data_IF_388325608466
#
_entry.id   IF_388325608466
#
_cell.length_a   1.000
_cell.length_b   1.000
_cell.length_c   1.000
_cell.angle_alpha   90.00
_cell.angle_beta   90.00
_cell.angle_gamma   90.00
#
_symmetry.space_group_name_H-M   'P 1'
#
loop_
_entity.id
_entity.type
_entity.pdbx_description
1 polymer ?
#
# COMPACT_ATOMS: atom_id res chain seq x y z
N UNK A 1 -8.03 -26.28 -2.72
CA UNK A 1 -7.48 -26.99 -2.68
C UNK A 1 -5.52 -26.75 -2.54
N UNK A 2 -5.35 -25.49 -3.35
CA UNK A 2 -3.85 -24.88 -3.57
C UNK A 2 -3.80 -24.13 -2.58
N UNK A 3 -4.50 -23.34 -1.86
CA UNK A 3 -4.65 -22.10 -1.14
C UNK A 3 -4.05 -22.60 0.38
N UNK A 4 -4.96 -23.87 0.42
CA UNK A 4 -4.61 -24.87 1.79
C UNK A 4 -3.22 -24.92 1.88
N UNK A 5 -2.78 -25.70 1.05
CA UNK A 5 -1.14 -26.26 1.06
C UNK A 5 -0.17 -24.93 1.35
N UNK A 6 -0.42 -23.91 0.63
CA UNK A 6 0.27 -22.49 0.57
C UNK A 6 0.02 -22.28 2.20
N UNK A 7 -0.67 -21.81 2.92
CA UNK A 7 -1.30 -21.59 4.21
C UNK A 7 -0.32 -23.13 5.08
N UNK A 8 -0.21 -24.15 4.66
CA UNK A 8 0.15 -25.03 5.62
C UNK A 8 1.58 -24.94 5.34
N UNK A 9 2.28 -24.75 4.32
CA UNK A 9 3.27 -25.16 3.68
C UNK A 9 4.84 -23.94 4.01
N UNK A 10 4.29 -22.54 3.98
CA UNK A 10 5.11 -21.58 4.50
C UNK A 10 5.34 -21.40 5.66
N UNK A 11 5.02 -21.77 6.53
CA UNK A 11 4.89 -21.65 8.07
C UNK A 11 6.81 -22.33 8.34
N UNK A 12 7.04 -23.47 7.39
CA UNK A 12 8.11 -24.30 7.36
C UNK A 12 8.98 -24.38 6.40
N UNK A 13 8.90 -24.02 5.43
CA UNK A 13 9.88 -24.20 4.21
C UNK A 13 9.58 -23.00 3.54
N UNK A 14 10.99 -22.39 3.06
CA UNK A 14 11.34 -21.07 2.52
C UNK A 14 10.87 -21.14 0.93
N UNK A 15 10.54 -19.86 0.75
CA UNK A 15 10.21 -19.73 -0.73
C UNK A 15 10.40 -20.48 -1.51
N UNK A 16 11.89 -20.53 -1.68
CA UNK A 16 13.16 -20.78 -2.50
C UNK A 16 12.66 -22.64 -2.62
N UNK A 17 12.26 -23.61 -1.70
CA UNK A 17 11.59 -24.75 -1.16
C UNK A 17 10.83 -24.93 -2.06
N UNK A 18 9.26 -23.94 -1.70
CA UNK A 18 8.07 -23.98 -2.27
C UNK A 18 8.54 -23.90 -3.76
N UNK A 19 8.60 -22.74 -4.32
CA UNK A 19 9.26 -23.05 -5.90
C UNK A 19 9.79 -23.88 -6.62
N UNK A 20 10.82 -24.58 -5.99
CA UNK A 20 11.58 -26.23 -6.56
C UNK A 20 10.71 -27.13 -6.26
N UNK A 21 9.77 -27.08 -5.51
CA UNK A 21 8.68 -28.50 -5.46
C UNK A 21 7.62 -28.46 -6.25
N UNK A 22 7.01 -26.76 -6.27
CA UNK A 22 5.88 -26.65 -7.62
C UNK A 22 6.42 -26.34 -8.80
N UNK A 23 7.66 -26.10 -9.12
CA UNK A 23 8.18 -25.99 -10.54
C UNK A 23 7.98 -24.65 -11.14
N UNK A 24 7.06 -23.87 -10.29
CA UNK A 24 6.81 -22.53 -10.70
C UNK A 24 7.76 -21.29 -9.99
N UNK A 25 7.83 -20.32 -10.51
CA UNK A 25 8.32 -19.15 -9.98
C UNK A 25 6.85 -18.22 -9.35
N UNK A 26 7.35 -18.19 -7.96
CA UNK A 26 6.08 -17.54 -7.51
C UNK A 26 6.24 -15.98 -7.58
N UNK A 27 7.19 -14.82 -7.99
CA UNK A 27 7.26 -13.52 -8.35
C UNK A 27 6.63 -13.63 -9.96
N UNK A 28 6.36 -14.11 -10.32
CA UNK A 28 5.39 -14.09 -11.83
C UNK A 28 3.89 -14.86 -11.88
N UNK A 29 3.58 -15.20 -10.27
CA UNK A 29 2.08 -15.75 -9.92
C UNK A 29 1.20 -14.41 -10.13
N UNK A 30 0.28 -14.33 -10.47
CA UNK A 30 -0.63 -13.24 -10.59
C UNK A 30 -0.82 -12.86 -8.96
N UNK A 31 -0.99 -13.85 -8.12
CA UNK A 31 -1.09 -13.69 -6.72
C UNK A 31 -0.16 -12.75 -5.86
N UNK A 32 1.45 -13.28 -6.36
CA UNK A 32 2.29 -12.75 -5.49
C UNK A 32 2.02 -11.11 -6.43
N UNK A 33 1.66 -11.00 -7.16
CA UNK A 33 2.20 -9.49 -8.02
C UNK A 33 1.08 -8.79 -7.28
N UNK A 34 -0.09 -9.24 -7.07
CA UNK A 34 -1.22 -8.90 -6.37
C UNK A 34 -1.67 -8.44 -4.71
N UNK A 35 -0.92 -9.13 -4.37
CA UNK A 35 -0.28 -9.20 -2.69
C UNK A 35 0.80 -8.16 -2.61
N UNK A 36 1.89 -8.03 -3.44
CA UNK A 36 2.56 -7.54 -3.48
C UNK A 36 2.47 -5.96 -4.04
N UNK A 37 1.43 -5.54 -4.38
CA UNK A 37 0.50 -4.54 -5.05
C UNK A 37 -0.07 -3.50 -3.44
N UNK A 38 -0.81 -4.82 -3.04
CA UNK A 38 -1.65 -4.31 -2.20
C UNK A 38 -0.31 -3.32 -0.75
N UNK A 39 0.64 -4.63 -0.78
CA UNK A 39 1.14 -4.16 0.33
C UNK A 39 2.20 -2.98 -0.21
N UNK A 40 2.35 -2.50 -1.23
CA UNK A 40 3.51 -1.37 -1.50
C UNK A 40 2.05 0.06 -1.64
N UNK A 41 0.62 -0.13 -1.54
CA UNK A 41 0.00 0.77 -1.38
C UNK A 41 -0.67 0.98 -0.07
N UNK A 42 -0.71 -0.24 0.96
CA UNK A 42 -0.89 0.09 2.22
C UNK A 42 0.57 0.91 2.66
N UNK A 43 1.77 0.33 2.12
CA UNK A 43 2.91 0.48 3.11
C UNK A 43 2.99 2.57 2.81
N UNK A 44 2.52 2.89 1.47
CA UNK A 44 2.81 3.75 1.17
C UNK A 44 1.39 5.00 1.74
N UNK A 45 0.40 4.47 2.13
CA UNK A 45 -0.56 5.42 2.14
C UNK A 45 -0.53 5.58 3.98
N UNK A 46 -0.01 4.30 4.66
CA UNK A 46 0.96 4.69 6.10
C UNK A 46 1.90 5.51 6.37
N UNK A 47 3.00 5.50 5.56
CA UNK A 47 3.91 6.57 5.52
C UNK A 47 3.55 8.07 5.25
N UNK A 48 2.64 8.20 4.14
CA UNK A 48 1.75 9.31 4.27
C UNK A 48 1.06 10.41 5.22
N UNK A 49 -0.06 8.98 5.44
CA UNK A 49 -0.54 9.53 6.71
C UNK A 49 0.45 10.11 7.93
N UNK A 50 1.64 8.81 8.02
CA UNK A 50 2.11 9.42 8.97
C UNK A 50 3.09 10.91 9.31
N UNK A 51 3.73 11.03 8.13
CA UNK A 51 4.00 12.16 7.66
C UNK A 51 3.42 13.48 7.73
N UNK A 52 1.84 13.63 7.12
CA UNK A 52 1.15 14.74 7.32
C UNK A 52 0.56 14.59 8.71
N UNK A 53 0.51 13.90 9.51
CA UNK A 53 -0.03 14.09 11.09
C UNK A 53 1.26 14.15 11.45
N UNK A 54 2.41 14.20 11.14
CA UNK A 54 3.86 14.85 12.12
C UNK A 54 4.17 16.61 11.58
N UNK A 55 3.13 16.52 10.10
CA UNK A 55 3.40 18.01 9.93
C UNK A 55 2.04 18.93 10.07
N UNK A 56 1.39 18.65 10.41
CA UNK A 56 -0.26 18.93 10.65
C UNK A 56 -1.03 18.67 11.99
N UNK A 57 -0.41 17.40 12.80
CA UNK A 57 -0.79 17.18 14.09
C UNK A 57 -1.91 16.25 13.36
N UNK A 58 -2.72 15.92 14.31
CA UNK A 58 -3.80 14.55 14.84
C UNK A 58 -4.99 14.97 13.33
N UNK A 59 -5.10 13.57 12.26
CA UNK A 59 -5.63 13.62 11.44
C UNK A 59 -7.12 13.23 11.49
N UNK A 60 -8.09 13.31 11.08
CA UNK A 60 -9.33 12.79 11.53
C UNK A 60 -9.48 11.61 10.39
N UNK A 61 -10.02 10.43 11.22
CA UNK A 61 -10.54 8.97 10.56
C UNK A 61 -10.78 9.19 9.29
N UNK A 62 -11.54 10.09 8.65
CA UNK A 62 -11.93 10.30 7.33
C UNK A 62 -10.75 10.51 6.25
N UNK A 63 -9.89 11.65 6.94
CA UNK A 63 -9.09 11.99 5.93
C UNK A 63 -7.82 10.68 5.73
N UNK A 64 -7.63 10.35 6.90
CA UNK A 64 -6.95 8.97 6.84
C UNK A 64 -7.53 7.91 6.42
N UNK A 65 -8.67 7.33 5.53
CA UNK A 65 -9.45 6.76 5.57
C UNK A 65 -9.68 6.83 3.73
N UNK A 66 -9.41 7.98 3.59
CA UNK A 66 -9.43 9.48 1.99
C UNK A 66 -7.77 8.29 1.82
N UNK A 67 -7.17 8.69 2.52
CA UNK A 67 -5.30 8.24 1.69
C UNK A 67 -5.49 7.15 1.84
N UNK A 68 -5.95 6.15 2.43
CA UNK A 68 -5.78 4.62 2.83
C UNK A 68 -6.72 4.04 1.21
N UNK A 69 -7.39 4.79 0.49
CA UNK A 69 -8.34 4.26 -0.02
C UNK A 69 -7.76 4.28 -1.55
N UNK A 70 -6.75 5.48 -2.22
CA UNK A 70 -5.65 5.95 -3.09
C UNK A 70 -5.16 4.56 -3.22
N UNK A 71 -5.28 4.58 -5.21
CA UNK A 71 -4.30 3.88 -5.81
C UNK A 71 -3.15 4.23 -5.52
N UNK A 72 -1.91 3.15 -5.78
CA UNK A 72 -0.53 3.27 -5.28
C UNK A 72 0.01 4.62 -6.44
N UNK A 73 -0.37 4.46 -7.81
CA UNK A 73 0.00 6.04 -8.23
C UNK A 73 -0.24 7.16 -7.79
N UNK A 74 -1.75 7.07 -7.25
CA UNK A 74 -2.02 9.04 -6.67
C UNK A 74 -0.88 8.79 -4.96
N UNK A 75 -0.78 7.95 -4.30
CA UNK A 75 -0.02 7.64 -3.09
C UNK A 75 1.48 8.61 -3.88
N UNK A 76 1.64 8.11 -4.72
CA UNK A 76 3.52 8.27 -5.29
C UNK A 76 3.32 9.69 -5.94
N UNK A 77 2.18 10.23 -6.67
CA UNK A 77 2.05 11.47 -6.79
C UNK A 77 1.98 12.70 -5.03
N UNK A 78 1.08 12.35 -4.05
CA UNK A 78 0.58 12.95 -3.37
C UNK A 78 2.27 12.98 -2.67
N UNK A 79 3.07 11.67 -2.47
CA UNK A 79 4.43 11.88 -1.60
C UNK A 79 5.39 12.84 -2.12
N UNK A 80 5.30 13.38 -3.38
CA UNK A 80 6.05 14.54 -3.91
C UNK A 80 5.11 16.05 -4.13
N UNK A 81 3.94 15.82 -3.74
CA UNK A 81 3.22 16.78 -3.39
C UNK A 81 3.12 17.30 -2.20
N UNK A 82 3.39 16.86 -1.24
CA UNK A 82 3.44 16.73 0.23
C UNK A 82 5.01 17.71 0.82
N UNK A 83 5.71 17.83 -0.38
CA UNK A 83 6.54 19.38 -0.41
C UNK A 83 6.45 20.41 -0.20
N UNK A 84 4.64 20.36 -1.17
CA UNK A 84 4.57 21.90 -1.55
C UNK A 84 3.15 22.20 -0.21
N UNK A 85 2.56 20.89 0.29
CA UNK A 85 1.61 21.42 1.12
C UNK A 85 1.57 22.48 1.81
N UNK A 86 0.91 23.29 2.44
CA UNK A 86 1.36 24.12 3.85
C UNK A 86 0.56 24.52 4.73
N UNK A 87 -0.80 23.93 4.40
CA UNK A 87 -2.02 23.62 5.34
C UNK A 87 -3.12 22.44 5.28
N UNK A 88 -3.51 21.95 5.79
CA UNK A 88 -4.57 21.41 5.70
C UNK A 88 -5.68 21.31 4.82
N UNK A 89 -6.27 22.69 4.94
CA UNK A 89 -6.66 22.86 3.54
C UNK A 89 -6.17 22.57 2.15
N UNK A 90 -4.69 23.01 2.02
CA UNK A 90 -3.92 22.64 0.91
C UNK A 90 -4.24 21.04 0.31
N UNK A 91 -4.08 20.01 1.34
CA UNK A 91 -4.52 18.68 1.22
C UNK A 91 -5.78 18.07 1.33
N UNK A 92 -6.75 18.51 1.65
CA UNK A 92 -8.18 18.64 1.41
C UNK A 92 -8.59 18.83 0.20
N UNK A 93 -8.70 20.43 -0.19
CA UNK A 93 -8.35 20.70 -2.12
C UNK A 93 -7.41 19.47 -3.17
N UNK A 94 -6.65 18.95 -2.47
CA UNK A 94 -5.86 18.30 -3.52
C UNK A 94 -6.27 17.06 -3.40
N UNK A 95 -6.96 16.23 -2.33
CA UNK A 95 -7.69 15.08 -2.19
C UNK A 95 -9.12 15.01 -2.82
N UNK A 96 -10.00 16.23 -3.00
CA UNK A 96 -11.03 16.76 -3.78
C UNK A 96 -10.96 16.63 -5.37
N UNK A 97 -9.18 17.27 -6.05
CA UNK A 97 -9.26 17.00 -7.17
C UNK A 97 -8.79 15.60 -7.55
N UNK A 98 -8.56 14.80 -6.94
CA UNK A 98 -7.93 13.38 -7.23
C UNK A 98 -8.93 12.41 -7.61
N UNK A 99 -10.03 12.98 -6.31
CA UNK A 99 -11.62 12.21 -6.58
C UNK A 99 -12.64 12.53 -7.67
N UNK A 100 -11.91 13.36 -7.85
CA UNK A 100 -13.39 13.59 -9.29
C UNK A 100 -12.01 13.70 -10.25
#
# INVERSE_FOLDING_TARGET
MIVTIMVYKFEILTRTEVESMLGITLKETRVYREIKEEGRQEEAANLIIRLLTKRFGELSAEICSSISSLSLLVLEDLSEGLLYLTSLADLLAWLEAVQN
#
